data_IF_638389719671
#
_entry.id   IF_638389719671
#
_cell.length_a   1.000
_cell.length_b   1.000
_cell.length_c   1.000
_cell.angle_alpha   90.00
_cell.angle_beta   90.00
_cell.angle_gamma   90.00
#
_symmetry.space_group_name_H-M   'P 1'
#
loop_
_entity.id
_entity.type
_entity.pdbx_description
1 polymer ?
#
# COMPACT_ATOMS: atom_id res chain seq x y z
N UNK A 1 -7.09 1.89 9.41
CA UNK A 1 -6.27 1.83 10.16
C UNK A 1 -5.30 0.69 10.45
N UNK A 2 -3.79 0.87 10.84
CA UNK A 2 -2.96 -0.50 11.34
C UNK A 2 -2.54 -0.39 12.58
N UNK A 3 -2.69 0.55 13.40
CA UNK A 3 -2.53 0.47 14.80
C UNK A 3 -3.51 1.69 15.75
N UNK A 4 -3.75 1.37 16.54
CA UNK A 4 -4.80 2.37 17.74
C UNK A 4 -3.73 2.82 19.22
N UNK A 5 -4.59 3.12 20.17
CA UNK A 5 -4.55 3.61 21.39
C UNK A 5 -4.41 2.15 22.19
N UNK A 6 -5.32 1.21 21.53
CA UNK A 6 -6.10 -0.18 22.10
C UNK A 6 -5.31 -1.69 21.87
N UNK A 7 -4.21 -1.55 21.11
CA UNK A 7 -3.37 -2.23 20.40
C UNK A 7 -2.25 -2.27 20.65
N UNK A 8 -1.21 -3.45 20.01
CA UNK A 8 -0.17 -2.97 19.82
C UNK A 8 0.51 -2.45 18.70
N UNK A 9 1.83 -1.33 18.86
CA UNK A 9 2.33 -0.64 18.04
C UNK A 9 2.43 -1.38 16.29
N UNK A 10 2.25 -0.99 15.64
CA UNK A 10 2.31 -1.74 14.02
C UNK A 10 3.84 -2.05 13.87
N UNK A 11 4.79 -1.08 14.33
CA UNK A 11 6.17 -1.58 14.22
C UNK A 11 6.85 -2.58 15.16
N UNK A 12 6.10 -2.68 16.07
CA UNK A 12 6.21 -3.65 17.23
C UNK A 12 5.39 -5.14 16.80
N UNK A 13 4.76 -5.33 15.74
CA UNK A 13 4.27 -6.59 15.84
C UNK A 13 5.04 -7.05 14.06
N UNK A 14 5.74 -6.47 13.44
CA UNK A 14 6.32 -6.56 12.46
C UNK A 14 7.57 -6.83 12.42
N UNK A 15 8.31 -8.03 11.86
CA UNK A 15 9.56 -8.99 11.91
C UNK A 15 10.36 -7.73 11.74
N UNK A 16 10.35 -7.54 10.39
CA UNK A 16 10.63 -6.42 9.31
C UNK A 16 10.16 -5.08 9.46
N UNK A 17 11.14 -4.24 9.69
CA UNK A 17 11.00 -2.87 9.77
C UNK A 17 10.41 -2.67 8.68
N UNK A 18 10.91 -3.14 7.26
CA UNK A 18 11.16 -2.29 5.87
C UNK A 18 9.44 -2.70 5.63
N UNK A 19 8.57 -3.33 6.28
CA UNK A 19 7.14 -4.32 5.86
C UNK A 19 6.36 -2.50 6.39
N UNK A 20 6.53 -1.80 7.53
CA UNK A 20 5.72 -0.93 7.26
C UNK A 20 5.63 0.24 6.47
N UNK A 21 6.66 0.62 5.47
CA UNK A 21 6.40 0.98 4.05
C UNK A 21 5.12 0.31 2.80
N UNK A 22 5.23 -0.83 3.25
CA UNK A 22 4.23 -1.98 2.47
C UNK A 22 2.73 -1.87 3.22
N UNK A 23 2.48 -1.59 4.50
CA UNK A 23 1.50 -1.93 5.46
C UNK A 23 1.23 -0.62 5.32
N UNK A 24 1.61 0.67 5.17
CA UNK A 24 1.60 2.21 4.70
C UNK A 24 0.50 2.45 3.06
N UNK A 25 1.45 1.93 2.49
CA UNK A 25 0.84 2.04 0.75
C UNK A 25 -0.44 1.00 0.75
N UNK A 26 -0.17 -0.21 1.46
CA UNK A 26 -1.77 -0.92 1.66
C UNK A 26 -3.02 -0.08 1.92
N UNK A 27 -2.54 0.68 3.37
CA UNK A 27 -3.31 1.46 3.98
C UNK A 27 -4.08 2.36 3.06
N UNK A 28 -3.54 3.33 2.28
CA UNK A 28 -3.66 4.36 1.66
C UNK A 28 -4.34 4.15 0.61
N UNK A 29 -3.88 2.50 -0.41
CA UNK A 29 -4.49 2.17 -0.90
C UNK A 29 -6.21 1.46 -0.96
N UNK A 30 -6.55 1.18 0.31
CA UNK A 30 -7.40 0.25 0.74
C UNK A 30 -8.65 1.23 0.69
N UNK A 31 -9.94 0.78 0.38
CA UNK A 31 -11.26 2.07 0.42
C UNK A 31 -11.31 2.02 2.20
N UNK A 32 -12.04 3.50 1.95
CA UNK A 32 -12.14 3.84 3.51
C UNK A 32 -11.23 4.87 3.82
N UNK A 33 -11.28 6.05 4.65
CA UNK A 33 -10.14 6.91 5.41
C UNK A 33 -9.14 6.73 6.20
N UNK A 34 -7.73 6.45 4.71
CA UNK A 34 -6.31 5.86 5.97
C UNK A 34 -6.36 7.01 7.72
N UNK A 35 -5.90 5.89 8.34
CA UNK A 35 -6.14 6.53 9.84
C UNK A 35 -4.93 6.84 10.11
N UNK A 36 -4.29 7.23 10.87
CA UNK A 36 -2.73 6.96 11.58
C UNK A 36 -2.58 7.35 12.82
N UNK A 37 -2.50 6.40 13.74
CA UNK A 37 -1.96 6.45 15.50
C UNK A 37 -0.65 7.77 15.60
N UNK A 38 -0.94 8.64 15.92
CA UNK A 38 0.41 9.57 16.23
C UNK A 38 1.48 8.65 16.94
N UNK A 39 2.33 9.53 16.46
CA UNK A 39 3.94 8.54 16.58
C UNK A 39 4.14 7.37 15.17
N UNK A 40 2.97 6.46 15.06
CA UNK A 40 3.29 5.31 14.47
C UNK A 40 3.77 5.85 12.83
N UNK A 41 4.09 7.13 12.16
CA UNK A 41 4.37 7.53 11.38
C UNK A 41 6.05 7.75 11.77
N UNK A 42 6.57 7.50 12.74
CA UNK A 42 7.50 7.57 12.86
C UNK A 42 8.14 6.06 13.21
N UNK A 43 7.39 5.42 13.38
CA UNK A 43 7.74 3.87 13.70
C UNK A 43 8.07 3.26 15.26
N UNK A 44 7.84 4.34 15.63
CA UNK A 44 7.54 4.14 17.53
C UNK A 44 6.76 2.63 17.28
N UNK A 45 7.64 1.84 18.32
CA UNK A 45 6.99 0.58 19.35
C UNK A 45 6.38 0.72 20.38
N UNK A 46 6.18 -0.16 20.75
CA UNK A 46 5.05 -0.41 21.80
C UNK A 46 4.04 -1.86 21.89
N UNK A 47 4.43 -2.57 22.94
CA UNK A 47 3.54 -3.71 23.33
C UNK A 47 2.31 -3.43 24.49
N UNK A 48 1.29 -4.19 24.42
CA UNK A 48 0.23 -4.44 25.50
C UNK A 48 1.33 -4.64 26.56
N UNK A 49 1.79 -5.92 26.56
CA UNK A 49 2.28 -6.23 28.31
C UNK A 49 3.29 -5.49 29.27
N UNK A 50 3.84 -4.58 27.88
CA UNK A 50 4.08 -3.25 28.80
C UNK A 50 3.92 -2.18 29.19
N UNK A 51 2.48 -1.96 29.50
CA UNK A 51 1.74 -1.30 29.80
C UNK A 51 0.80 0.07 29.10
N UNK A 52 -0.11 0.21 29.36
CA UNK A 52 -0.72 1.47 28.57
C UNK A 52 -0.05 2.62 27.99
N UNK A 53 1.31 2.85 29.30
CA UNK A 53 1.84 4.05 29.18
C UNK A 53 2.86 3.67 27.40
N UNK A 54 3.21 2.58 27.27
CA UNK A 54 3.76 1.61 25.89
C UNK A 54 3.13 2.01 24.65
N UNK A 55 2.02 1.80 24.44
CA UNK A 55 1.20 1.96 23.45
C UNK A 55 0.64 4.10 23.33
N UNK A 56 0.48 4.65 24.36
CA UNK A 56 0.25 6.18 24.18
C UNK A 56 1.54 6.87 25.42
N UNK A 57 2.71 6.41 24.43
CA UNK A 57 3.70 7.32 25.19
C UNK A 57 3.67 9.10 24.76
N UNK A 58 3.66 9.73 25.62
CA UNK A 58 4.37 11.65 25.40
C UNK A 58 5.68 11.45 24.60
N UNK A 59 4.98 11.95 23.22
CA UNK A 59 6.01 12.44 22.54
C UNK A 59 6.40 14.06 22.69
N UNK A 60 7.39 14.07 22.82
CA UNK A 60 8.06 15.44 22.97
C UNK A 60 8.15 16.67 21.50
N UNK A 61 8.80 16.10 20.67
CA UNK A 61 9.51 16.55 19.65
C UNK A 61 9.14 15.41 18.19
N UNK A 62 8.76 15.87 17.20
CA UNK A 62 8.37 15.67 15.84
C UNK A 62 9.55 14.93 15.35
N UNK A 63 9.51 13.80 14.50
CA UNK A 63 10.40 13.27 13.64
C UNK A 63 10.20 13.25 12.33
N UNK A 64 10.95 13.69 12.15
CA UNK A 64 10.75 13.81 10.15
C UNK A 64 11.85 12.92 9.58
N UNK A 65 11.42 11.40 9.38
CA UNK A 65 12.24 10.62 9.03
C UNK A 65 11.86 9.82 7.84
N UNK A 66 12.27 8.65 7.12
CA UNK A 66 12.07 8.25 5.80
C UNK A 66 10.49 7.56 5.72
N UNK A 67 10.06 6.74 6.42
CA UNK A 67 8.85 6.46 6.80
C UNK A 67 7.88 8.04 6.73
N UNK A 68 8.34 8.64 7.94
CA UNK A 68 7.33 9.63 7.99
C UNK A 68 6.73 10.85 6.38
N UNK A 69 8.32 10.38 5.47
CA UNK A 69 8.14 11.57 4.21
C UNK A 69 7.44 10.31 3.20
N UNK A 70 7.86 9.53 3.32
CA UNK A 70 6.80 8.16 2.99
C UNK A 70 5.33 8.26 2.84
N UNK A 71 4.94 8.23 4.38
CA UNK A 71 3.75 8.39 4.62
C UNK A 71 3.17 9.81 4.08
N UNK A 72 3.80 10.62 3.89
CA UNK A 72 3.18 11.68 3.40
C UNK A 72 3.81 12.37 2.07
N UNK A 73 3.92 10.87 1.05
CA UNK A 73 3.56 10.92 -0.13
C UNK A 73 2.44 10.40 -0.06
N UNK A 74 2.46 9.41 0.57
CA UNK A 74 0.94 8.40 -0.06
C UNK A 74 -0.21 9.34 0.71
N UNK A 75 -0.24 10.27 1.48
CA UNK A 75 -1.00 11.21 1.29
C UNK A 75 -1.19 12.40 0.72
N UNK A 76 -0.50 12.34 0.06
CA UNK A 76 -0.51 13.99 -1.04
C UNK A 76 -1.04 12.90 -1.75
N UNK A 77 -0.75 11.39 -2.76
CA UNK A 77 -1.42 10.52 -3.91
C UNK A 77 -3.04 10.32 -3.02
N UNK A 78 -3.48 9.91 -2.03
CA UNK A 78 -4.30 10.07 -1.86
C UNK A 78 -5.72 10.89 -1.90
N UNK A 79 -4.56 12.34 -1.53
CA UNK A 79 -5.86 13.16 -2.00
C UNK A 79 -6.02 13.78 -3.56
N UNK A 80 -4.76 13.70 -4.31
CA UNK A 80 -4.37 14.02 -5.64
C UNK A 80 -5.65 12.83 -6.73
N UNK A 81 -5.46 11.43 -6.13
CA UNK A 81 -6.09 10.66 -6.78
C UNK A 81 -7.55 10.06 -6.46
N UNK A 82 -8.67 10.87 -7.65
CA UNK A 82 -10.06 10.50 -7.17
C UNK A 82 -10.13 9.04 -7.00
N UNK A 83 -9.85 8.26 -7.65
CA UNK A 83 -9.79 6.44 -7.17
C UNK A 83 -9.23 6.03 -5.45
N UNK A 84 -8.64 6.81 -5.47
CA UNK A 84 -8.40 6.10 -4.04
C UNK A 84 -9.10 6.57 -3.18
N UNK A 85 -9.72 7.83 -2.79
CA UNK A 85 -10.71 8.26 -2.01
C UNK A 85 -12.28 7.89 -2.29
N UNK A 86 -12.52 7.95 -3.43
CA UNK A 86 -14.34 7.94 -4.00
C UNK A 86 -14.34 6.44 -4.97
N UNK A 87 -13.31 5.87 -5.40
CA UNK A 87 -13.61 5.06 -6.09
C UNK A 87 -14.10 3.41 -6.07
N UNK A 88 -14.31 2.52 -6.62
CA UNK A 88 -14.69 1.56 -6.18
C UNK A 88 -13.73 0.54 -6.26
N UNK A 89 -13.75 -0.79 -5.31
CA UNK A 89 -12.56 -1.74 -5.25
C UNK A 89 -13.07 -2.85 -6.13
N UNK A 90 -12.00 -3.31 -6.63
CA UNK A 90 -12.02 -4.97 -7.06
C UNK A 90 -10.82 -5.47 -6.94
N UNK A 91 -10.83 -7.12 -6.65
CA UNK A 91 -10.04 -8.05 -6.48
C UNK A 91 -9.36 -8.27 -7.89
N UNK A 92 -8.28 -7.90 -7.82
CA UNK A 92 -7.19 -8.58 -9.31
C UNK A 92 -6.93 -9.71 -9.25
N UNK A 93 -5.90 -10.21 -8.47
CA UNK A 93 -5.43 -11.40 -7.36
C UNK A 93 -5.05 -11.47 -6.44
N UNK A 94 -5.46 -12.58 -5.33
CA UNK A 94 -5.25 -12.47 -4.14
C UNK A 94 -4.68 -13.95 -3.67
N UNK A 95 -3.54 -14.27 -3.54
CA UNK A 95 -2.17 -15.55 -3.29
C UNK A 95 -1.80 -15.12 -1.69
N UNK A 96 -1.09 -15.83 -1.03
CA UNK A 96 -0.85 -15.94 0.01
C UNK A 96 0.21 -14.65 0.02
N UNK A 97 1.09 -14.37 -0.60
CA UNK A 97 2.28 -12.98 -0.96
C UNK A 97 1.86 -12.00 -1.99
N UNK A 98 0.93 -11.98 -2.74
CA UNK A 98 0.84 -11.45 -3.59
C UNK A 98 -0.94 -10.84 -3.61
N UNK A 99 -0.73 -9.55 -3.24
CA UNK A 99 -1.99 -8.68 -3.60
C UNK A 99 -2.62 -7.95 -4.86
N UNK A 100 -3.51 -7.86 -5.26
CA UNK A 100 -3.50 -7.07 -6.82
C UNK A 100 -5.05 -6.50 -6.36
N UNK A 101 -5.52 -5.10 -6.52
CA UNK A 101 -6.63 -5.09 -6.69
C UNK A 101 -6.69 -3.95 -7.52
N UNK A 102 -7.96 -3.51 -7.80
CA UNK A 102 -7.94 -1.55 -8.63
C UNK A 102 -8.62 -1.12 -7.77
N UNK A 103 -8.58 0.54 -8.05
CA UNK A 103 -9.33 1.35 -7.19
C UNK A 103 -10.30 2.37 -8.70
N UNK A 104 -11.23 2.06 -9.11
CA UNK A 104 -11.96 2.76 -10.21
C UNK A 104 -13.02 4.03 -9.79
N UNK A 105 -12.65 5.24 -10.46
CA UNK A 105 -13.31 6.47 -10.55
C UNK A 105 -13.86 6.84 -12.01
N UNK A 106 -15.14 7.38 -12.35
CA UNK A 106 -14.90 8.06 -13.76
C UNK A 106 -13.96 8.51 -14.37
N UNK A 107 -13.28 8.08 -15.17
CA UNK A 107 -12.24 8.61 -15.93
C UNK A 107 -11.00 8.18 -15.73
N UNK A 108 -10.90 7.88 -13.96
CA UNK A 108 -9.75 7.24 -13.75
C UNK A 108 -9.54 5.68 -13.00
N UNK A 109 -8.88 5.13 -13.17
CA UNK A 109 -8.10 3.30 -12.91
C UNK A 109 -6.84 3.40 -12.16
N UNK A 110 -6.99 3.40 -10.90
CA UNK A 110 -5.48 3.03 -10.13
C UNK A 110 -5.48 1.21 -9.93
N UNK A 111 -4.40 0.70 -10.17
CA UNK A 111 -4.30 -0.54 -9.93
C UNK A 111 -2.82 -0.61 -8.65
N UNK A 112 -3.03 -1.35 -7.86
CA UNK A 112 -2.04 -1.40 -6.03
C UNK A 112 -2.14 -2.88 -6.68
N UNK A 113 -1.03 -3.10 -6.85
CA UNK A 113 0.51 -4.56 -6.40
C UNK A 113 0.85 -4.52 -5.55
N UNK A 114 1.26 -5.92 -4.55
CA UNK A 114 1.67 -5.99 -3.59
C UNK A 114 2.32 -7.05 -3.78
N UNK A 115 3.72 -7.36 -3.37
CA UNK A 115 4.10 -8.53 -3.20
C UNK A 115 5.58 -8.46 -2.06
N UNK A 116 4.43 -9.32 -0.92
CA UNK A 116 5.79 -9.35 0.16
C UNK A 116 6.42 -10.48 0.43
N UNK A 117 6.40 -11.39 -0.63
CA UNK A 117 7.68 -12.13 -0.77
C UNK A 117 9.43 -11.56 -0.94
N UNK A 118 10.09 -12.37 -0.49
CA UNK A 118 11.88 -12.52 -0.67
C UNK A 118 11.90 -12.57 -2.09
N UNK A 119 11.03 -12.60 -3.20
CA UNK A 119 11.48 -12.69 -4.13
C UNK A 119 10.89 -12.15 -5.12
N UNK A 120 11.44 -11.64 -6.63
CA UNK A 120 10.85 -11.00 -7.41
C UNK A 120 9.74 -11.77 -8.05
N UNK A 121 8.63 -11.42 -8.69
CA UNK A 121 7.78 -12.43 -9.22
C UNK A 121 7.15 -11.89 -10.51
N UNK A 122 7.00 -12.25 -11.39
CA UNK A 122 5.85 -11.98 -12.84
C UNK A 122 5.15 -13.02 -12.73
N UNK A 123 3.60 -12.16 -12.41
CA UNK A 123 2.41 -12.48 -13.05
C UNK A 123 1.74 -12.47 -14.16
N UNK A 124 1.33 -13.90 -15.06
CA UNK A 124 0.97 -14.14 -16.20
C UNK A 124 -0.79 -14.02 -15.92
N UNK A 125 -1.04 -13.21 -17.33
CA UNK A 125 -2.81 -13.76 -16.70
C UNK A 125 -3.16 -15.58 -16.68
N UNK A 126 -3.92 -15.37 -15.61
CA UNK A 126 -4.46 -16.74 -15.06
C UNK A 126 -6.04 -17.23 -15.15
N UNK A 127 -6.52 -17.94 -15.24
CA UNK A 127 -8.24 -18.19 -14.87
C UNK A 127 -8.03 -19.51 -13.84
N UNK A 128 -7.13 -19.39 -13.20
CA UNK A 128 -7.32 -20.63 -11.83
C UNK A 128 -8.39 -20.09 -11.28
N UNK A 129 -8.99 -21.35 -10.35
CA UNK A 129 -9.80 -21.07 -9.57
C UNK A 129 -9.50 -20.20 -8.02
N UNK A 130 -7.90 -20.34 -7.77
CA UNK A 130 -7.61 -19.67 -6.77
C UNK A 130 -6.03 -19.07 -7.42
N UNK A 131 -6.43 -17.61 -7.17
CA UNK A 131 -5.09 -16.94 -7.42
C UNK A 131 -5.26 -16.14 -8.80
N UNK A 132 -6.24 -16.57 -9.57
CA UNK A 132 -6.63 -15.92 -11.21
C UNK A 132 -6.16 -14.44 -11.19
N UNK A 133 -5.63 -14.32 -12.32
CA UNK A 133 -5.21 -12.77 -12.68
C UNK A 133 -5.78 -12.59 -13.76
N UNK A 134 -6.52 -11.76 -14.55
CA UNK A 134 -6.70 -11.39 -15.44
C UNK A 134 -5.80 -10.09 -16.74
N UNK A 135 -4.50 -9.97 -16.21
CA UNK A 135 -3.75 -9.09 -16.33
C UNK A 135 -3.85 -8.15 -16.44
N UNK A 136 -2.98 -7.00 -16.52
CA UNK A 136 -3.06 -5.39 -16.88
C UNK A 136 -2.62 -5.11 -18.47
N UNK A 137 -3.31 -4.38 -18.98
CA UNK A 137 -3.25 -4.16 -20.15
C UNK A 137 -3.21 -2.57 -20.45
N UNK A 138 -2.25 -2.79 -21.35
CA UNK A 138 -2.48 -0.23 -21.48
C UNK A 138 -1.43 -0.08 -21.48
N UNK A 139 -1.52 1.02 -20.85
CA UNK A 139 -0.01 2.37 -20.44
C UNK A 139 -0.64 3.12 -19.33
N UNK A 140 0.43 2.44 -18.03
CA UNK A 140 0.03 2.91 -16.92
C UNK A 140 1.52 3.59 -16.63
N UNK A 141 1.22 5.01 -15.64
CA UNK A 141 2.03 5.52 -14.87
C UNK A 141 2.56 5.37 -13.39
N UNK A 142 3.34 4.46 -12.91
CA UNK A 142 3.34 4.35 -11.91
C UNK A 142 3.53 5.67 -11.06
N UNK A 143 2.97 6.17 -10.35
CA UNK A 143 2.54 7.00 -8.99
C UNK A 143 3.07 7.26 -8.18
N UNK A 144 4.45 6.47 -7.87
CA UNK A 144 5.87 6.17 -6.79
C UNK A 144 6.58 6.99 -7.78
N UNK A 145 6.98 7.14 -8.94
CA UNK A 145 8.05 7.28 -9.44
C UNK A 145 8.01 7.90 -10.89
N UNK A 146 6.78 8.25 -11.35
CA UNK A 146 6.14 8.92 -12.83
C UNK A 146 6.40 7.98 -13.88
N UNK A 147 7.38 6.87 -13.59
CA UNK A 147 7.26 6.67 -15.11
C UNK A 147 6.14 5.34 -15.07
N UNK A 148 5.90 5.89 -17.28
CA UNK A 148 4.98 5.26 -17.91
C UNK A 148 5.23 3.92 -18.23
N UNK A 149 4.56 3.23 -18.40
CA UNK A 149 5.14 1.50 -18.69
C UNK A 149 3.34 1.09 -19.30
N UNK A 150 4.51 0.12 -20.67
CA UNK A 150 3.25 -0.49 -21.43
C UNK A 150 3.09 -2.01 -21.32
N UNK A 151 1.81 -2.53 -20.70
CA UNK A 151 1.60 -3.64 -19.70
C UNK A 151 0.87 -4.41 -21.23
N UNK A 152 1.25 -5.80 -21.56
CA UNK A 152 0.61 -6.47 -22.35
C UNK A 152 0.15 -7.93 -21.52
N UNK A 153 -0.26 -7.51 -20.77
CA UNK A 153 -1.05 -9.03 -19.41
C UNK A 153 -0.84 -9.14 -18.37
N UNK A 154 1.21 -9.04 -18.46
CA UNK A 154 1.83 -9.51 -17.18
C UNK A 154 2.14 -8.04 -16.71
N UNK A 155 2.60 -8.44 -15.13
CA UNK A 155 2.90 -7.64 -14.16
C UNK A 155 4.20 -8.12 -13.44
N UNK A 156 5.14 -7.24 -13.30
CA UNK A 156 7.02 -7.46 -12.77
C UNK A 156 6.28 -7.01 -11.34
N UNK A 157 6.63 -7.80 -10.22
CA UNK A 157 6.99 -6.81 -9.21
C UNK A 157 7.51 -7.44 -8.37
N UNK A 158 8.57 -6.79 -7.43
CA UNK A 158 9.97 -6.74 -7.01
C UNK A 158 9.50 -7.57 -5.66
N UNK A 159 10.94 -8.41 -5.01
CA UNK A 159 10.73 -8.57 -3.86
C UNK A 159 10.20 -7.11 -2.79
N UNK A 160 9.27 -7.68 -1.29
CA UNK A 160 9.30 -6.98 -0.66
C UNK A 160 8.58 -5.63 -1.29
N UNK A 161 7.78 -5.30 -1.96
CA UNK A 161 7.35 -4.13 -3.16
C UNK A 161 5.97 -4.12 -3.09
N UNK A 162 5.56 -2.83 -3.44
CA UNK A 162 4.29 -2.46 -3.83
C UNK A 162 4.77 -1.80 -5.09
N UNK A 163 3.65 -1.47 -6.03
CA UNK A 163 3.69 -0.55 -7.03
C UNK A 163 2.24 -0.11 -6.84
N UNK A 164 2.20 1.13 -7.68
CA UNK A 164 0.57 1.86 -7.56
C UNK A 164 0.34 2.31 -9.16
N UNK A 165 -0.24 1.83 -9.69
CA UNK A 165 -0.33 1.91 -11.38
C UNK A 165 -1.53 3.19 -11.88
N UNK A 166 -1.60 3.80 -12.25
CA UNK A 166 -2.24 5.02 -12.55
C UNK A 166 -2.55 4.88 -14.44
N UNK A 167 -3.88 4.25 -15.01
CA UNK A 167 -4.20 4.23 -16.43
C UNK A 167 -3.44 5.63 -16.80
N UNK A 168 -2.81 5.45 -17.76
CA UNK A 168 -3.03 6.54 -18.68
C UNK A 168 -3.45 6.62 -19.85
N UNK A 169 -5.09 7.28 -19.83
CA UNK A 169 -6.03 7.40 -20.91
C UNK A 169 -5.29 8.62 -21.26
N UNK A 170 -4.64 8.22 -22.78
CA UNK A 170 -4.75 9.46 -23.49
C UNK A 170 -5.89 10.07 -23.61
N UNK A 171 -5.99 11.26 -23.35
CA UNK A 171 -7.53 12.22 -23.43
C UNK A 171 -7.42 12.72 -25.18
#
# INVERSE_FOLDING_TARGET
FADNHDVERLASLLKDKNNLYLVYALLFASPGLPCLYYGSEWGIEGKKQDGDGALRPALNEPVWNNLAQWISQLAFLYKAEKSLYEGDYENLCVRNEQLIFKRCSPGEEIIFCLNISHSSITLYPSRESCGSFPGIYGSYMNLYDGRVQQFNGTVDISADSCIMLKNSKTT
#
